data_IF_245623556028
#
_entry.id   IF_245623556028
#
_cell.length_a   1.000
_cell.length_b   1.000
_cell.length_c   1.000
_cell.angle_alpha   90.00
_cell.angle_beta   90.00
_cell.angle_gamma   90.00
#
_symmetry.space_group_name_H-M   'P 1'
#
loop_
_entity.id
_entity.type
_entity.pdbx_description
1 polymer ?
#
# COMPACT_ATOMS: atom_id res chain seq x y z
N UNK A 1 7.20 -30.50 -5.57
CA UNK A 1 5.55 -31.20 -5.31
C UNK A 1 4.69 -30.58 -4.31
N UNK A 2 5.39 -30.22 -3.54
CA UNK A 2 4.35 -28.78 -2.52
C UNK A 2 3.49 -27.44 -3.03
N UNK A 3 4.68 -26.90 -3.72
CA UNK A 3 3.92 -25.81 -4.39
C UNK A 3 2.32 -25.47 -5.06
N UNK A 4 2.06 -26.69 -5.28
CA UNK A 4 0.26 -26.97 -6.12
C UNK A 4 -0.66 -26.75 -5.06
N UNK A 5 -0.06 -26.87 -3.45
CA UNK A 5 -1.15 -26.55 -2.82
C UNK A 5 -1.06 -25.97 -1.24
N UNK A 6 -1.00 -24.54 -1.38
CA UNK A 6 -0.43 -23.36 -1.04
C UNK A 6 -1.31 -23.52 0.50
N UNK A 7 -2.12 -24.18 0.81
CA UNK A 7 -2.63 -23.70 1.99
C UNK A 7 -2.81 -24.73 2.70
N UNK A 8 -1.77 -26.01 2.37
CA UNK A 8 -1.55 -26.86 3.23
C UNK A 8 0.08 -26.81 3.78
N UNK A 9 1.20 -25.67 3.09
CA UNK A 9 1.93 -25.51 3.50
C UNK A 9 1.88 -24.07 4.91
N UNK A 10 2.77 -24.65 5.66
CA UNK A 10 2.52 -23.45 7.04
C UNK A 10 2.89 -21.86 6.61
N UNK A 11 2.75 -21.23 7.03
CA UNK A 11 3.01 -19.54 6.95
C UNK A 11 4.68 -19.64 7.23
N UNK A 12 5.03 -20.06 8.21
CA UNK A 12 6.59 -19.77 8.42
C UNK A 12 7.26 -20.88 7.22
N UNK A 13 7.38 -21.72 6.45
CA UNK A 13 7.38 -22.28 5.14
C UNK A 13 7.47 -22.13 4.48
N UNK A 14 6.53 -20.77 3.73
CA UNK A 14 6.08 -20.00 2.74
C UNK A 14 7.24 -18.75 3.08
N UNK A 15 6.82 -18.48 4.40
CA UNK A 15 8.24 -17.33 4.27
C UNK A 15 9.43 -17.48 3.80
N UNK A 16 10.12 -18.53 4.73
CA UNK A 16 11.49 -19.32 4.40
C UNK A 16 11.65 -19.48 2.56
N UNK A 17 10.55 -20.10 1.90
CA UNK A 17 10.85 -20.39 0.68
C UNK A 17 11.09 -18.51 -0.08
N UNK A 18 9.99 -18.03 0.10
CA UNK A 18 10.17 -16.77 -0.37
C UNK A 18 11.28 -15.88 0.17
N UNK A 19 11.58 -15.97 0.86
CA UNK A 19 12.74 -15.12 1.49
C UNK A 19 14.02 -15.51 0.84
N UNK A 20 14.05 -17.07 0.88
CA UNK A 20 15.30 -17.75 -0.01
C UNK A 20 15.25 -17.40 -2.03
N UNK A 21 13.97 -17.01 -2.51
CA UNK A 21 14.19 -16.89 -3.95
C UNK A 21 14.23 -15.30 -4.03
N UNK A 22 13.95 -14.44 -2.81
CA UNK A 22 14.23 -13.07 -2.72
C UNK A 22 16.14 -13.09 -2.67
N UNK A 23 16.58 -13.54 -1.61
CA UNK A 23 18.12 -13.82 -1.45
C UNK A 23 18.77 -14.48 -3.36
N UNK A 24 18.48 -15.10 -3.64
CA UNK A 24 18.68 -15.42 -4.50
C UNK A 24 18.68 -14.34 -6.19
N UNK A 25 18.00 -13.66 -5.92
CA UNK A 25 18.02 -13.00 -6.75
C UNK A 25 18.52 -11.35 -6.40
N UNK A 26 19.44 -11.41 -4.94
CA UNK A 26 19.76 -10.28 -4.68
C UNK A 26 21.24 -10.86 -4.42
N UNK A 27 21.85 -12.47 -5.04
CA UNK A 27 23.42 -12.84 -4.92
C UNK A 27 23.30 -12.44 -6.64
N UNK A 28 21.85 -12.96 -7.70
CA UNK A 28 22.35 -12.81 -9.08
C UNK A 28 22.70 -10.89 -9.48
N UNK A 29 22.41 -10.21 -8.41
CA UNK A 29 22.37 -8.78 -9.19
C UNK A 29 23.11 -8.20 -9.20
N UNK A 30 23.70 -7.67 -10.62
CA UNK A 30 25.20 -7.45 -11.19
C UNK A 30 25.40 -5.81 -10.76
N UNK A 31 24.27 -5.00 -10.56
CA UNK A 31 23.90 -3.76 -10.80
C UNK A 31 24.76 -3.24 -9.28
N UNK A 32 24.91 -1.80 -8.87
CA UNK A 32 25.69 -2.10 -7.69
C UNK A 32 24.53 -1.24 -6.74
N UNK A 33 24.98 -0.42 -5.45
CA UNK A 33 24.07 -0.46 -4.18
C UNK A 33 23.31 0.73 -4.69
N UNK A 34 21.44 0.57 -4.45
CA UNK A 34 20.72 1.84 -4.75
C UNK A 34 20.71 2.74 -3.67
N UNK A 35 21.36 3.63 -4.07
CA UNK A 35 22.05 5.25 -2.90
C UNK A 35 20.82 5.98 -2.86
N UNK A 36 20.36 6.37 -2.04
CA UNK A 36 19.81 7.38 -1.75
C UNK A 36 20.31 8.48 -0.87
N UNK A 37 19.75 10.36 -1.33
CA UNK A 37 20.25 11.16 0.05
C UNK A 37 18.94 11.84 0.26
N UNK A 38 18.71 12.02 1.59
CA UNK A 38 17.28 12.61 1.78
C UNK A 38 17.34 13.72 2.91
N UNK A 39 16.51 14.72 2.72
CA UNK A 39 16.66 15.46 3.84
C UNK A 39 15.05 14.81 4.93
N UNK A 40 15.44 14.73 5.84
CA UNK A 40 14.85 14.34 7.16
C UNK A 40 13.30 15.01 6.69
N UNK A 41 12.89 16.52 6.79
CA UNK A 41 12.15 17.32 6.49
C UNK A 41 11.10 17.12 5.11
N UNK A 42 12.04 16.65 4.23
CA UNK A 42 11.71 16.52 2.90
C UNK A 42 11.42 14.68 2.69
N UNK A 43 11.38 14.14 3.34
CA UNK A 43 11.76 12.88 2.79
C UNK A 43 10.76 12.04 2.20
N UNK A 44 9.53 12.12 1.73
CA UNK A 44 8.52 11.77 0.46
C UNK A 44 9.32 12.70 -0.49
N UNK A 45 9.22 13.98 -0.96
CA UNK A 45 9.50 14.39 -2.54
C UNK A 45 11.12 14.02 -2.44
N UNK A 46 11.82 14.13 -1.43
CA UNK A 46 13.32 13.36 -1.65
C UNK A 46 13.52 12.04 -2.53
N UNK A 47 12.55 11.45 -1.57
CA UNK A 47 12.81 9.90 -2.10
C UNK A 47 11.73 9.69 -3.25
N UNK A 48 10.99 10.01 -3.44
CA UNK A 48 9.99 10.14 -4.73
C UNK A 48 10.72 10.42 -5.94
N UNK A 49 11.13 11.44 -5.92
CA UNK A 49 11.69 11.47 -7.08
C UNK A 49 13.44 11.22 -7.34
N UNK A 50 13.63 10.76 -6.51
CA UNK A 50 15.12 9.38 -6.38
C UNK A 50 14.22 8.01 -6.43
N UNK A 51 13.04 8.14 -6.72
CA UNK A 51 12.76 6.31 -6.93
C UNK A 51 11.69 6.08 -7.79
N UNK A 52 10.64 7.38 -8.14
CA UNK A 52 9.81 7.34 -9.14
C UNK A 52 10.14 6.43 -10.50
N UNK A 53 10.68 7.23 -11.15
CA UNK A 53 11.57 6.59 -12.65
C UNK A 53 12.58 5.60 -12.47
N UNK A 54 13.01 5.28 -11.31
CA UNK A 54 14.11 4.35 -11.26
C UNK A 54 13.88 2.46 -11.91
N UNK A 55 14.13 2.42 -12.94
CA UNK A 55 14.38 1.00 -14.04
C UNK A 55 14.38 -0.40 -12.35
N UNK A 56 13.45 -1.13 -12.62
CA UNK A 56 13.39 -2.12 -11.36
C UNK A 56 14.38 -2.61 -11.70
N UNK A 57 14.87 -2.97 -12.63
CA UNK A 57 16.58 -3.54 -12.36
C UNK A 57 17.30 -2.84 -10.60
N UNK A 58 17.37 -1.58 -10.89
CA UNK A 58 18.24 -0.98 -10.27
C UNK A 58 17.69 -1.05 -8.36
N UNK A 59 16.34 -1.06 -8.57
CA UNK A 59 15.49 -1.42 -7.57
C UNK A 59 15.69 -2.69 -6.93
N UNK A 60 16.32 -3.33 -7.23
CA UNK A 60 16.74 -4.33 -6.43
C UNK A 60 17.96 -4.65 -5.70
N UNK A 61 18.83 -3.53 -6.00
CA UNK A 61 19.74 -3.45 -5.72
C UNK A 61 20.09 -3.13 -3.72
N UNK A 62 20.79 -3.56 -3.09
CA UNK A 62 20.68 -3.05 -1.58
C UNK A 62 20.79 -1.78 -1.32
N UNK A 63 19.59 -0.90 -0.83
CA UNK A 63 19.32 0.04 -0.46
C UNK A 63 20.08 0.87 0.49
N UNK A 64 21.14 1.86 0.01
CA UNK A 64 21.74 2.42 0.83
C UNK A 64 21.56 4.49 0.97
N UNK A 65 21.01 4.50 2.37
CA UNK A 65 20.37 5.62 2.94
C UNK A 65 21.37 6.67 3.58
N UNK A 66 21.35 7.66 2.90
CA UNK A 66 22.17 8.78 3.29
C UNK A 66 21.22 9.96 4.22
N UNK A 67 21.28 10.04 5.22
CA UNK A 67 20.29 11.52 5.84
C UNK A 67 21.26 12.60 5.59
N UNK A 68 21.20 14.08 4.64
CA UNK A 68 21.77 15.14 4.41
C UNK A 68 22.69 15.91 5.63
N UNK A 69 23.15 16.03 5.66
CA UNK A 69 23.94 16.79 6.72
C UNK A 69 24.50 15.60 7.90
N UNK A 70 24.13 15.18 8.42
CA UNK A 70 24.16 13.73 9.27
C UNK A 70 25.74 12.46 8.59
N UNK A 71 26.02 12.90 10.11
CA UNK A 71 27.43 11.41 9.96
C UNK A 71 26.77 10.49 10.19
N UNK A 72 26.86 9.65 9.03
CA UNK A 72 26.31 7.83 9.50
C UNK A 72 26.63 7.30 8.38
N UNK A 73 26.87 5.94 8.31
CA UNK A 73 27.38 4.52 7.21
C UNK A 73 26.58 3.73 7.59
N UNK A 74 25.49 4.12 6.58
CA UNK A 74 24.48 2.92 6.13
C UNK A 74 24.63 1.63 6.37
N UNK A 75 24.56 0.55 7.71
CA UNK A 75 24.83 -0.61 8.19
C UNK A 75 23.74 -1.08 7.98
N UNK A 76 22.44 -0.55 7.99
CA UNK A 76 21.07 -1.18 7.89
C UNK A 76 20.34 -0.35 8.79
N UNK A 77 20.79 0.37 9.80
CA UNK A 77 20.17 1.32 10.28
C UNK A 77 19.57 2.62 9.79
N UNK A 78 20.08 3.12 8.98
CA UNK A 78 19.72 4.10 8.30
C UNK A 78 18.56 4.06 7.41
N UNK A 79 18.64 2.74 6.54
CA UNK A 79 17.51 2.15 5.66
C UNK A 79 16.36 1.85 6.78
N UNK A 80 16.41 1.24 7.67
CA UNK A 80 15.41 1.39 8.72
C UNK A 80 14.55 2.18 9.21
N UNK A 81 15.38 3.35 9.27
CA UNK A 81 14.72 4.34 9.90
C UNK A 81 14.06 5.45 9.08
N UNK A 82 14.47 5.02 7.89
CA UNK A 82 13.96 5.90 6.48
C UNK A 82 12.62 4.97 6.09
N UNK A 83 12.96 3.54 6.21
CA UNK A 83 11.17 3.19 5.72
C UNK A 83 10.07 3.74 6.66
N UNK A 84 10.86 3.88 8.19
CA UNK A 84 9.65 4.55 9.51
C UNK A 84 9.26 5.67 9.28
N UNK A 85 10.59 6.99 8.79
CA UNK A 85 9.29 7.94 8.87
C UNK A 85 8.86 8.08 7.30
N UNK A 86 9.43 7.47 6.20
CA UNK A 86 8.91 7.88 4.99
C UNK A 86 7.37 6.85 5.23
N UNK A 87 7.08 5.99 5.72
CA UNK A 87 5.67 5.17 6.04
C UNK A 87 4.80 6.30 6.40
N UNK A 88 5.51 6.47 7.43
CA UNK A 88 4.67 7.57 8.69
C UNK A 88 3.72 9.08 7.55
N UNK A 89 5.13 9.58 6.70
CA UNK A 89 4.70 10.44 5.96
C UNK A 89 3.60 10.04 5.18
N UNK A 90 3.65 8.96 4.70
CA UNK A 90 3.19 8.52 3.06
C UNK A 90 1.52 7.95 4.11
N UNK A 91 1.29 7.67 5.11
CA UNK A 91 0.15 7.42 5.48
C UNK A 91 -0.71 8.15 6.63
N UNK A 92 0.03 9.88 6.32
CA UNK A 92 -0.62 10.28 7.56
C UNK A 92 -2.04 11.05 6.71
N UNK A 93 -2.79 11.39 7.08
CA UNK A 93 -4.02 11.90 6.86
C UNK A 93 -3.84 13.18 6.39
N UNK A 94 -3.00 13.92 6.37
CA UNK A 94 -2.97 15.41 5.38
C UNK A 94 -1.99 14.61 4.01
N UNK A 95 -1.65 13.40 3.98
CA UNK A 95 -0.87 13.33 2.38
C UNK A 95 -1.96 12.96 1.62
N UNK A 96 -3.13 12.62 1.81
CA UNK A 96 -4.59 12.06 1.07
C UNK A 96 -4.71 10.94 0.53
N UNK A 97 -3.39 10.00 -0.17
CA UNK A 97 -3.26 9.10 -0.29
C UNK A 97 -4.00 7.97 -0.20
N UNK A 98 -3.66 7.87 1.51
CA UNK A 98 -4.50 6.83 1.80
C UNK A 98 -5.87 6.82 3.10
N UNK A 99 -6.89 6.60 3.87
CA UNK A 99 -7.39 6.81 4.54
C UNK A 99 -7.70 5.47 5.38
N UNK A 100 -7.79 5.65 6.97
CA UNK A 100 -8.49 4.24 7.56
C UNK A 100 -9.55 4.09 7.37
N UNK A 101 -9.91 2.74 7.63
CA UNK A 101 -11.65 2.76 8.48
C UNK A 101 -11.66 2.10 9.52
N UNK A 102 -13.14 2.03 10.03
CA UNK A 102 -13.31 1.74 11.21
C UNK A 102 -12.69 2.40 12.43
N UNK A 103 -12.01 0.99 13.20
CA UNK A 103 -11.01 1.66 14.53
C UNK A 103 -9.64 2.26 14.17
N UNK A 104 -9.39 2.79 12.96
CA UNK A 104 -8.37 3.70 12.69
C UNK A 104 -6.80 2.29 12.87
N UNK A 105 -6.93 0.97 12.45
CA UNK A 105 -5.48 0.14 12.84
C UNK A 105 -5.41 0.02 11.49
N UNK A 106 -6.20 -0.21 10.72
CA UNK A 106 -5.40 0.15 8.89
C UNK A 106 -6.01 0.72 7.63
N UNK A 107 -5.04 0.38 6.50
CA UNK A 107 -5.32 1.67 5.79
C UNK A 107 -5.65 1.05 4.51
N UNK A 108 -6.67 2.15 3.85
CA UNK A 108 -6.85 1.51 1.93
C UNK A 108 -6.81 2.92 1.57
N UNK A 109 -6.30 2.53 -0.06
CA UNK A 109 -6.17 3.61 -0.87
C UNK A 109 -7.70 5.07 -0.70
N UNK A 110 -7.50 6.13 -0.70
CA UNK A 110 -8.44 6.98 -0.39
C UNK A 110 -9.40 7.43 -1.75
N UNK A 111 -9.96 7.18 -1.86
CA UNK A 111 -11.15 7.27 -2.79
C UNK A 111 -11.21 8.88 -3.19
N UNK A 112 -10.67 10.37 -2.05
CA UNK A 112 -10.92 11.32 -2.49
C UNK A 112 -9.24 11.49 -2.77
N UNK A 113 -8.32 10.87 -3.14
CA UNK A 113 -6.88 10.69 -3.80
C UNK A 113 -6.75 11.64 -4.89
N UNK A 114 -7.60 11.93 -5.57
CA UNK A 114 -7.65 12.83 -6.52
C UNK A 114 -7.35 14.81 -6.44
N UNK A 115 -7.44 14.95 -5.02
CA UNK A 115 -7.22 16.27 -4.51
C UNK A 115 -5.95 16.33 -4.01
N UNK A 116 -4.94 15.09 -4.11
CA UNK A 116 -4.07 15.59 -4.20
C UNK A 116 -3.24 15.48 -5.50
N UNK A 117 -2.49 16.44 -6.32
CA UNK A 117 -1.65 16.28 -7.11
C UNK A 117 -1.06 15.25 -7.34
N UNK A 118 -0.97 14.48 -8.48
CA UNK A 118 0.09 13.33 -9.34
C UNK A 118 -0.37 11.87 -8.19
N UNK A 119 -1.53 11.99 -7.50
CA UNK A 119 -1.83 11.06 -6.56
C UNK A 119 -1.60 9.32 -7.48
N UNK A 120 -1.74 8.89 -8.41
CA UNK A 120 -1.27 8.07 -9.08
C UNK A 120 0.28 7.78 -9.51
N UNK A 121 0.74 8.86 -9.79
CA UNK A 121 2.15 8.39 -9.77
C UNK A 121 2.45 8.03 -8.35
N UNK A 122 1.90 8.91 -7.23
CA UNK A 122 2.42 8.76 -5.51
C UNK A 122 2.01 6.91 -5.50
N UNK A 123 0.71 6.83 -5.60
CA UNK A 123 0.69 5.41 -5.69
C UNK A 123 0.99 4.08 -6.05
N UNK A 124 1.84 4.56 -7.27
CA UNK A 124 2.97 3.72 -8.04
C UNK A 124 4.63 3.39 -7.00
N UNK A 125 4.70 5.09 -6.64
CA UNK A 125 5.92 4.65 -5.89
C UNK A 125 5.65 4.56 -4.60
N UNK A 126 4.55 4.00 -4.05
CA UNK A 126 4.17 3.81 -2.71
C UNK A 126 4.44 2.15 -3.18
N UNK A 127 3.52 1.25 -3.91
CA UNK A 127 3.58 0.57 -4.46
C UNK A 127 5.34 -0.29 -4.45
N UNK A 128 6.22 0.49 -5.50
CA UNK A 128 7.57 0.19 -5.31
C UNK A 128 8.38 0.52 -3.63
N UNK A 129 7.87 1.51 -3.13
CA UNK A 129 8.44 0.85 -1.51
C UNK A 129 8.10 0.24 -0.89
N UNK A 130 6.39 -0.43 -1.00
CA UNK A 130 6.43 -1.48 -0.58
C UNK A 130 6.87 -2.64 -0.83
N UNK A 131 7.19 -2.65 -2.28
CA UNK A 131 7.76 -4.14 -2.41
C UNK A 131 8.79 -3.93 -2.31
N UNK A 132 10.04 -2.90 -2.19
CA UNK A 132 10.90 -2.97 -2.08
C UNK A 132 11.09 -3.18 -0.40
N UNK A 133 10.57 -3.00 0.32
CA UNK A 133 10.34 -3.37 1.72
C UNK A 133 10.41 -4.75 2.24
N UNK A 134 9.67 -5.05 1.12
CA UNK A 134 9.54 -6.71 0.90
C UNK A 134 10.57 -7.66 0.04
N UNK A 135 11.13 -7.38 -0.20
CA UNK A 135 12.22 -7.33 -0.76
C UNK A 135 13.99 -7.05 -0.29
N UNK A 136 13.92 -6.07 0.38
CA UNK A 136 14.77 -6.09 1.65
C UNK A 136 14.71 -6.74 3.32
N UNK A 137 13.94 -7.23 2.82
CA UNK A 137 13.18 -8.20 4.44
C UNK A 137 12.87 -6.73 5.32
N UNK A 138 12.59 -5.42 5.05
CA UNK A 138 12.15 -4.48 6.36
C UNK A 138 10.53 -4.43 6.38
N UNK A 139 10.31 -4.50 7.53
CA UNK A 139 8.90 -3.83 8.27
C UNK A 139 8.58 -2.70 8.24
N UNK A 140 7.61 -2.51 7.58
CA UNK A 140 6.60 -1.35 7.36
C UNK A 140 5.70 -1.28 8.93
N UNK A 141 5.33 -0.36 9.57
CA UNK A 141 4.19 -0.25 10.69
C UNK A 141 3.71 0.18 10.10
N UNK A 142 2.98 -0.09 9.07
CA UNK A 142 1.68 -0.23 8.44
C UNK A 142 0.65 -1.70 7.97
N UNK A 143 -0.72 -1.43 8.26
CA UNK A 143 -1.50 -2.30 7.66
C UNK A 143 -2.57 -2.32 7.22
N UNK A 144 -2.55 -3.01 6.05
CA UNK A 144 -3.60 -2.60 4.93
C UNK A 144 -4.75 -3.12 5.20
N UNK A 145 -5.77 -3.08 4.76
CA UNK A 145 -7.46 -3.37 4.89
C UNK A 145 -7.40 -5.29 4.30
N UNK A 146 -7.52 -5.61 4.55
CA UNK A 146 -8.15 -7.36 4.14
C UNK A 146 -8.32 -7.41 3.05
N UNK A 147 -9.28 -6.77 2.54
CA UNK A 147 -9.69 -6.43 0.80
C UNK A 147 -8.02 -5.70 -0.07
N UNK A 148 -7.91 -4.80 0.51
CA UNK A 148 -6.55 -4.30 0.07
C UNK A 148 -5.65 -5.20 -0.49
N UNK A 149 -5.44 -6.41 0.61
CA UNK A 149 -4.46 -7.52 0.51
C UNK A 149 -4.52 -8.32 -0.64
N UNK A 150 -6.12 -8.63 -0.45
CA UNK A 150 -6.33 -9.57 -1.85
C UNK A 150 -6.77 -8.75 -2.79
N UNK A 151 -6.68 -7.85 -3.18
CA UNK A 151 -6.27 -6.95 -4.76
C UNK A 151 -5.06 -6.93 -4.96
N UNK A 152 -4.01 -6.46 -4.19
CA UNK A 152 -2.39 -7.15 -4.38
C UNK A 152 -1.96 -8.20 -5.03
N UNK A 153 -2.95 -9.59 -3.97
CA UNK A 153 -2.62 -11.09 -4.89
C UNK A 153 -3.83 -11.63 -5.93
N UNK A 154 -4.25 -10.71 -6.52
CA UNK A 154 -5.33 -10.56 -7.57
C UNK A 154 -6.30 -11.67 -6.79
N UNK A 155 -7.32 -11.53 -5.60
CA UNK A 155 -8.06 -12.53 -5.50
C UNK A 155 -9.28 -11.59 -5.46
N UNK A 156 -10.45 -12.36 -6.03
CA UNK A 156 -11.67 -11.61 -5.98
C UNK A 156 -12.08 -11.69 -4.39
N UNK A 157 -12.71 -10.14 -4.29
CA UNK A 157 -13.48 -10.15 -2.75
C UNK A 157 -14.18 -11.32 -3.09
N UNK A 158 -14.33 -11.35 -1.53
CA UNK A 158 -15.73 -12.12 -1.49
C UNK A 158 -16.69 -11.23 -0.63
N UNK A 159 -18.07 -10.89 -0.73
CA UNK A 159 -18.92 -9.88 -0.17
C UNK A 159 -19.10 -10.35 0.88
N UNK A 160 -19.27 -11.77 1.47
CA UNK A 160 -19.46 -12.05 3.08
C UNK A 160 -18.32 -11.51 3.63
N UNK A 161 -16.82 -11.55 3.25
CA UNK A 161 -15.90 -11.11 4.38
C UNK A 161 -16.04 -9.48 4.61
N UNK A 162 -16.65 -8.29 3.93
CA UNK A 162 -16.79 -7.12 5.00
C UNK A 162 -17.84 -7.37 5.87
N UNK A 163 -16.87 -7.46 7.07
CA UNK A 163 -17.92 -7.27 8.09
C UNK A 163 -18.12 -6.04 7.99
N UNK A 164 -19.84 -5.93 8.55
CA UNK A 164 -20.72 -4.58 8.09
C UNK A 164 -20.99 -4.24 6.66
N UNK A 165 -21.39 -5.43 5.94
CA UNK A 165 -22.37 -5.20 5.10
C UNK A 165 -23.43 -5.18 6.09
N UNK A 166 -24.17 -4.70 7.29
CA UNK A 166 -25.22 -4.25 7.53
C UNK A 166 -25.30 -3.13 6.56
N UNK A 167 -26.49 -2.72 6.02
CA UNK A 167 -26.89 -1.15 4.96
C UNK A 167 -27.35 -0.42 6.20
N UNK A 168 -26.68 -0.52 7.90
CA UNK A 168 -26.83 0.83 8.47
C UNK A 168 -25.27 1.15 8.05
N UNK A 169 -25.04 2.41 6.96
CA UNK A 169 -24.09 3.15 6.80
C UNK A 169 -24.19 3.83 8.71
N UNK A 170 -22.89 4.42 9.24
CA UNK A 170 -22.95 4.97 11.17
C UNK A 170 -23.81 6.16 10.17
N UNK A 171 -24.46 6.87 11.38
CA UNK A 171 -24.50 8.11 11.23
C UNK A 171 -23.56 9.51 11.18
N UNK A 172 -22.43 9.21 11.80
CA UNK A 172 -21.48 9.51 11.57
C UNK A 172 -20.90 10.15 9.47
N UNK A 173 -20.97 8.69 9.52
CA UNK A 173 -20.51 8.34 7.57
C UNK A 173 -22.03 9.25 6.71
N UNK A 174 -23.07 8.91 6.95
CA UNK A 174 -24.54 9.64 6.36
C UNK A 174 -24.29 10.92 6.67
N UNK A 175 -24.13 11.27 7.58
CA UNK A 175 -24.02 12.66 7.53
C UNK A 175 -22.63 13.37 6.44
N UNK A 176 -21.73 12.53 6.78
CA UNK A 176 -20.19 13.49 5.94
C UNK A 176 -21.08 12.88 4.66
N UNK A 177 -21.76 11.79 4.32
CA UNK A 177 -22.52 11.96 2.56
C UNK A 177 -23.42 13.36 2.71
N UNK A 178 -24.42 13.02 3.62
CA UNK A 178 -25.19 14.07 3.21
C UNK A 178 -24.91 15.72 3.32
N UNK A 179 -24.19 15.86 4.21
CA UNK A 179 -23.90 17.09 4.51
C UNK A 179 -22.54 17.59 4.59
N UNK A 180 -21.47 17.13 3.70
CA UNK A 180 -20.28 17.38 3.37
C UNK A 180 -19.53 17.09 1.96
N UNK A 181 -20.84 16.43 1.32
CA UNK A 181 -20.21 16.54 0.02
C UNK A 181 -21.17 17.55 -1.05
N UNK A 182 -20.13 18.31 -1.63
CA UNK A 182 -20.42 19.74 -2.12
C UNK A 182 -21.16 18.70 -3.94
N UNK A 183 -20.86 17.22 -4.29
CA UNK A 183 -21.56 16.85 -5.02
C UNK A 183 -21.35 15.55 -4.67
N UNK A 184 -23.03 15.13 -5.13
CA UNK A 184 -23.22 13.30 -5.33
C UNK A 184 -22.81 12.66 -6.55
N UNK A 185 -22.41 11.61 -6.91
CA UNK A 185 -22.42 11.46 -8.10
C UNK A 185 -22.77 9.70 -7.82
N UNK A 186 -24.20 9.97 -9.22
CA UNK A 186 -24.95 8.09 -9.01
C UNK A 186 -24.10 7.46 -10.44
N UNK A 187 -23.76 5.75 -9.95
CA UNK A 187 -22.45 5.55 -10.46
C UNK A 187 -24.00 3.99 -10.37
N UNK A 188 -24.07 3.79 -11.64
CA UNK A 188 -24.09 2.17 -11.99
C UNK A 188 -23.35 0.93 -11.49
N UNK A 189 -23.81 0.00 -11.12
CA UNK A 189 -23.33 -0.89 -10.47
C UNK A 189 -23.62 -1.81 -11.46
N UNK A 190 -23.82 -1.79 -12.34
CA UNK A 190 -23.79 -2.95 -13.82
C UNK A 190 -24.59 -1.87 -14.55
N UNK A 191 -24.32 -2.37 -16.01
CA UNK A 191 -25.06 -1.94 -17.67
C UNK A 191 -26.44 -1.56 -17.22
N UNK A 192 -27.41 -0.96 -16.97
CA UNK A 192 -28.78 -0.81 -17.39
C UNK A 192 -29.25 -0.66 -15.76
N UNK A 193 -28.43 -0.67 -14.60
CA UNK A 193 -29.22 -1.30 -13.08
C UNK A 193 -30.20 -0.10 -12.97
N UNK A 194 -30.25 1.21 -13.47
CA UNK A 194 -30.47 2.22 -13.24
C UNK A 194 -32.03 1.23 -13.40
N UNK A 195 -32.28 0.92 -14.09
CA UNK A 195 -33.98 0.30 -14.77
C UNK A 195 -34.26 -0.58 -14.05
N UNK A 196 -33.24 -1.23 -12.92
CA UNK A 196 -33.60 -2.49 -12.62
C UNK A 196 -34.25 -2.81 -11.16
N UNK A 197 -35.50 -3.44 -11.07
CA UNK A 197 -36.02 -2.83 -9.35
C UNK A 197 -35.46 -4.04 -8.78
N UNK A 198 -34.92 -3.53 -7.61
CA UNK A 198 -34.61 -4.62 -6.37
C UNK A 198 -35.43 -5.76 -6.18
N UNK A 199 -35.00 -7.01 -6.31
CA UNK A 199 -36.06 -8.01 -5.96
C UNK A 199 -36.46 -8.34 -4.64
N UNK A 200 -36.66 -6.94 -4.39
CA UNK A 200 -37.65 -7.94 -2.33
C UNK A 200 -38.51 -8.69 -3.04
N UNK A 201 -37.78 -9.96 -2.06
CA UNK A 201 -39.08 -10.61 -1.83
C UNK A 201 -39.94 -10.40 -1.31
N UNK A 202 -41.34 -10.24 -1.53
CA UNK A 202 -42.36 -9.33 -0.63
C UNK A 202 -42.35 -10.84 0.12
N UNK A 203 -42.07 -10.26 1.43
CA UNK A 203 -42.87 -11.73 3.13
C UNK A 203 -44.30 -11.27 2.61
#
# INVERSE_FOLDING_TARGET
>A
MLLKAPRLIDFDNKRAYFRSRIRQQHDQHLSGPLRISVRRAYILEDSYNQLRMRPSQDLKGRLNVHFQGERGIDAGGLTREWYQLLSRVIFDKGALLFTTVGNNATFQPNPNSVYQTEHLSYFRFVGRVVAKALFDGQLLDVYFTRSFYKHILGVKNDVSEIPDLTFSMDADEEKHILYEKTEVTDYELKPGGRNIRDGGNKA
#
